data_IF_487862760435
#
_entry.id   IF_487862760435
#
_cell.length_a   1.000
_cell.length_b   1.000
_cell.length_c   1.000
_cell.angle_alpha   90.00
_cell.angle_beta   90.00
_cell.angle_gamma   90.00
#
_symmetry.space_group_name_H-M   'P 1'
#
loop_
_entity.id
_entity.type
_entity.pdbx_description
1 polymer ?
#
# COMPACT_ATOMS: atom_id res chain seq x y z
N UNK A 1 23.05 11.19 -0.13
CA UNK A 1 22.61 10.41 -1.24
C UNK A 1 22.43 10.80 -2.80
N UNK A 2 22.90 9.20 -3.39
CA UNK A 2 23.26 9.66 -4.94
C UNK A 2 22.32 9.93 -5.29
N UNK A 3 22.21 10.73 -6.52
CA UNK A 3 20.46 10.78 -7.73
C UNK A 3 19.84 9.69 -8.25
N UNK A 4 20.75 8.64 -8.68
CA UNK A 4 20.42 7.25 -9.40
C UNK A 4 19.70 6.55 -7.70
N UNK A 5 20.14 6.68 -6.77
CA UNK A 5 19.74 6.18 -5.48
C UNK A 5 17.88 7.00 -5.34
N UNK A 6 17.69 8.10 -5.15
CA UNK A 6 16.77 8.86 -4.98
C UNK A 6 15.72 8.87 -6.23
N UNK A 7 16.48 8.31 -7.60
CA UNK A 7 15.23 7.72 -8.38
C UNK A 7 14.81 6.88 -7.91
N UNK A 8 16.11 5.71 -8.14
CA UNK A 8 14.99 4.31 -7.92
C UNK A 8 14.02 4.17 -6.87
N UNK A 9 14.33 4.96 -5.83
CA UNK A 9 13.28 5.38 -4.34
C UNK A 9 12.10 5.96 -5.02
N UNK A 10 11.78 6.52 -5.65
CA UNK A 10 10.82 7.13 -6.24
C UNK A 10 9.87 6.21 -7.22
N UNK A 11 10.87 5.44 -7.86
CA UNK A 11 10.05 4.31 -8.92
C UNK A 11 9.49 3.32 -7.92
N UNK A 12 10.33 2.92 -6.90
CA UNK A 12 9.67 2.25 -5.81
C UNK A 12 8.57 2.44 -4.53
N UNK A 13 8.73 3.95 -4.38
CA UNK A 13 7.32 4.32 -3.92
C UNK A 13 6.33 4.50 -4.57
N UNK A 14 6.39 4.58 -6.16
CA UNK A 14 5.22 4.68 -7.13
C UNK A 14 4.49 3.64 -7.05
N UNK A 15 5.65 2.00 -7.00
CA UNK A 15 4.91 0.94 -7.12
C UNK A 15 4.30 0.46 -5.85
N UNK A 16 5.01 1.36 -4.84
CA UNK A 16 4.02 0.91 -3.53
C UNK A 16 3.02 1.57 -3.67
N UNK A 17 2.62 2.92 -4.22
CA UNK A 17 1.21 3.58 -4.11
C UNK A 17 0.60 2.65 -5.17
N UNK A 18 0.66 2.58 -6.26
CA UNK A 18 -0.38 1.99 -7.09
C UNK A 18 -0.85 0.30 -6.13
N UNK A 19 -0.48 -0.33 -5.63
CA UNK A 19 -0.54 -1.61 -5.05
C UNK A 19 -0.98 -1.26 -3.84
N UNK A 20 -1.15 -0.03 -3.25
CA UNK A 20 -1.71 0.30 -1.59
C UNK A 20 -3.09 0.53 -2.29
N UNK A 21 -2.78 1.38 -3.19
CA UNK A 21 -4.50 1.99 -4.53
C UNK A 21 -5.47 0.75 -4.69
N UNK A 22 -5.05 0.03 -5.57
CA UNK A 22 -5.48 -1.52 -5.27
C UNK A 22 -5.58 -2.26 -4.47
N UNK A 23 -5.13 -2.37 -3.27
CA UNK A 23 -5.69 -2.91 -2.10
C UNK A 23 -7.03 -2.05 -1.49
N UNK A 24 -6.88 -0.87 -1.07
CA UNK A 24 -7.49 -0.03 -0.69
C UNK A 24 -8.69 -0.35 -1.42
N UNK A 25 -9.11 -0.24 -2.71
CA UNK A 25 -9.68 -0.49 -3.32
C UNK A 25 -10.83 -1.50 -3.08
N UNK A 26 -9.86 -2.82 -3.21
CA UNK A 26 -10.23 -4.12 -2.95
C UNK A 26 -10.87 -3.94 -1.21
N UNK A 27 -10.56 -3.27 -0.28
CA UNK A 27 -10.93 -3.31 1.35
C UNK A 27 -12.43 -2.86 1.18
N UNK A 28 -12.30 -1.53 0.04
CA UNK A 28 -13.94 -0.68 0.12
C UNK A 28 -15.11 -1.72 -0.04
N UNK A 29 -14.57 -2.57 -1.59
CA UNK A 29 -15.61 -3.58 -1.96
C UNK A 29 -16.08 -4.17 -0.60
N UNK A 30 -14.38 -4.54 0.00
CA UNK A 30 -15.41 -6.16 0.71
C UNK A 30 -16.07 -5.22 2.31
N UNK A 31 -15.61 -4.23 2.38
CA UNK A 31 -16.53 -3.21 3.75
C UNK A 31 -18.24 -2.57 3.22
N UNK A 32 -17.71 -2.87 2.21
CA UNK A 32 -19.37 -2.21 1.28
C UNK A 32 -20.43 -3.42 1.62
N UNK A 33 -19.85 -4.60 1.34
CA UNK A 33 -20.80 -5.87 1.11
C UNK A 33 -20.58 -6.94 2.18
N UNK A 34 -19.93 -6.51 3.16
CA UNK A 34 -19.94 -7.59 4.42
C UNK A 34 -20.76 -7.14 5.73
N UNK A 35 -21.81 -7.70 5.90
CA UNK A 35 -23.10 -7.67 6.87
C UNK A 35 -22.15 -7.73 8.84
N UNK A 36 -21.14 -8.71 8.71
CA UNK A 36 -20.70 -8.84 10.51
C UNK A 36 -20.38 -7.56 10.58
N UNK A 37 -20.43 -6.80 11.60
CA UNK A 37 -19.82 -5.50 12.06
C UNK A 37 -18.48 -5.45 12.07
N UNK A 38 -17.96 -6.86 12.94
CA UNK A 38 -16.66 -6.76 13.37
C UNK A 38 -16.08 -6.73 11.91
N UNK A 39 -15.95 -7.30 10.92
CA UNK A 39 -15.45 -7.65 9.74
C UNK A 39 -15.74 -6.40 9.03
N UNK A 40 -16.60 -5.91 8.97
CA UNK A 40 -17.29 -4.69 8.01
C UNK A 40 -16.20 -3.28 8.87
N UNK A 41 -15.67 -3.42 10.26
CA UNK A 41 -15.10 -2.25 10.94
C UNK A 41 -13.55 -2.71 10.33
N UNK A 42 -13.20 -3.55 10.58
CA UNK A 42 -11.82 -4.39 9.89
C UNK A 42 -11.40 -4.01 8.47
N UNK A 43 -12.73 -4.03 7.88
CA UNK A 43 -12.49 -3.76 6.64
C UNK A 43 -11.91 -2.67 6.00
N UNK A 44 -12.98 -1.81 6.93
CA UNK A 44 -13.13 0.00 6.90
C UNK A 44 -11.51 0.52 7.38
N UNK A 45 -10.85 -0.16 8.12
CA UNK A 45 -10.05 0.52 8.92
C UNK A 45 -8.53 0.50 7.65
N UNK A 46 -8.87 -1.05 7.53
CA UNK A 46 -7.72 -1.08 6.52
C UNK A 46 -7.79 -0.40 5.23
N UNK A 47 -8.94 -0.08 4.74
CA UNK A 47 -9.29 0.96 3.70
C UNK A 47 -8.48 2.54 4.11
N UNK A 48 -8.86 2.72 5.27
CA UNK A 48 -8.70 3.49 5.81
C UNK A 48 -7.27 3.98 5.32
N UNK A 49 -6.62 3.28 6.47
CA UNK A 49 -5.03 2.91 6.48
C UNK A 49 -3.85 3.30 5.35
N UNK A 50 -4.91 2.31 4.07
CA UNK A 50 -4.08 2.33 2.46
C UNK A 50 -4.04 3.89 2.09
N UNK A 51 -5.28 4.50 2.01
CA UNK A 51 -5.40 5.78 1.42
C UNK A 51 -4.65 6.57 2.49
N UNK A 52 -4.58 6.63 3.93
CA UNK A 52 -3.65 7.56 4.25
C UNK A 52 -1.91 7.15 3.85
N UNK A 53 -2.07 6.19 4.01
CA UNK A 53 -0.41 5.40 3.33
C UNK A 53 0.05 6.18 1.94
N UNK A 54 -0.95 6.00 1.21
CA UNK A 54 -1.18 6.80 -0.11
C UNK A 54 -0.59 8.36 -0.43
N UNK A 55 -1.41 9.15 0.67
CA UNK A 55 -1.05 10.63 0.83
C UNK A 55 0.01 10.21 1.47
N UNK A 56 0.61 9.96 2.30
CA UNK A 56 2.27 10.15 2.62
C UNK A 56 3.06 9.43 1.60
N UNK A 57 3.04 8.61 1.14
CA UNK A 57 3.49 8.45 -0.40
C UNK A 57 3.91 9.73 -1.36
N UNK A 58 2.72 10.01 -1.32
CA UNK A 58 2.31 10.87 -2.48
C UNK A 58 3.44 12.35 -2.15
N UNK A 59 3.09 12.45 -0.73
CA UNK A 59 4.04 14.21 -0.21
C UNK A 59 5.52 13.66 0.09
N UNK A 60 5.92 12.07 -0.18
CA UNK A 60 7.44 11.74 0.06
C UNK A 60 8.04 11.93 -0.96
N UNK A 61 6.86 11.41 -2.17
CA UNK A 61 7.51 11.37 -3.43
C UNK A 61 7.53 13.29 -4.15
N UNK A 62 6.92 13.68 -3.54
CA UNK A 62 7.22 15.11 -4.05
C UNK A 62 8.17 15.75 -3.44
N UNK A 63 8.45 15.54 -1.82
CA UNK A 63 9.86 16.07 -1.10
C UNK A 63 11.02 15.56 -1.58
N UNK A 64 11.41 14.07 -2.15
CA UNK A 64 11.93 13.61 -2.72
C UNK A 64 12.36 14.33 -4.39
N UNK A 65 11.21 14.74 -4.91
CA UNK A 65 11.54 15.72 -6.09
C UNK A 65 12.47 16.70 -5.37
N UNK A 66 11.45 17.76 -5.08
CA UNK A 66 12.41 19.06 -4.24
C UNK A 66 13.59 18.97 -4.01
N UNK A 67 14.30 18.16 -3.12
CA UNK A 67 15.43 17.44 -2.98
C UNK A 67 16.40 16.93 -4.27
N UNK A 68 15.97 16.83 -5.72
CA UNK A 68 16.60 15.97 -6.50
C UNK A 68 16.62 18.10 -7.40
N UNK A 69 15.77 18.55 -7.46
CA UNK A 69 15.70 19.74 -8.28
C UNK A 69 14.44 20.58 -7.68
N UNK A 70 15.25 21.31 -6.91
CA UNK A 70 14.31 22.62 -6.02
C UNK A 70 13.46 23.35 -7.05
N UNK A 71 13.81 23.57 -8.21
CA UNK A 71 12.93 24.13 -8.99
C UNK A 71 12.80 23.30 -9.59
N UNK A 72 11.21 23.05 -10.14
CA UNK A 72 11.39 21.77 -11.25
C UNK A 72 11.76 22.45 -12.50
N UNK A 73 12.81 21.46 -12.37
CA UNK A 73 13.49 21.36 -13.97
C UNK A 73 12.90 19.99 -14.77
N UNK A 74 12.75 19.84 -15.79
CA UNK A 74 11.71 19.06 -17.01
C UNK A 74 12.95 18.00 -17.33
N UNK A 75 13.87 18.41 -17.20
CA UNK A 75 15.36 17.35 -17.89
C UNK A 75 15.57 16.53 -16.54
N UNK A 76 15.96 17.02 -15.28
CA UNK A 76 16.10 16.16 -14.18
C UNK A 76 15.36 15.62 -14.01
N UNK A 77 13.74 15.88 -13.93
CA UNK A 77 12.12 15.29 -13.59
C UNK A 77 11.82 14.08 -14.75
N UNK A 78 12.33 13.97 -15.58
CA UNK A 78 11.75 12.91 -17.01
C UNK A 78 11.64 12.05 -16.57
N UNK A 79 12.59 11.21 -16.22
CA UNK A 79 12.43 9.83 -15.73
C UNK A 79 10.68 9.57 -14.88
N UNK A 80 10.20 10.95 -14.76
CA UNK A 80 9.00 10.20 -13.47
C UNK A 80 7.61 10.86 -14.30
N UNK A 81 7.02 9.45 -14.86
CA UNK A 81 5.49 9.79 -15.31
C UNK A 81 5.19 9.09 -14.49
N UNK A 82 4.26 9.74 -13.66
CA UNK A 82 2.86 9.66 -12.85
C UNK A 82 2.31 8.56 -13.27
N UNK A 83 2.21 7.26 -12.95
CA UNK A 83 1.59 6.20 -13.31
C UNK A 83 -0.29 6.37 -12.64
N UNK A 84 -1.26 6.53 -13.33
CA UNK A 84 -2.60 6.26 -13.18
C UNK A 84 -2.93 5.37 -12.38
N UNK A 85 -3.41 5.14 -11.50
CA UNK A 85 -4.06 4.33 -10.67
C UNK A 85 -5.80 3.77 -11.17
N UNK A 86 -5.38 3.18 -11.76
CA UNK A 86 -7.16 2.95 -12.55
C UNK A 86 -7.50 1.14 -12.29
N UNK A 87 -8.21 0.78 -11.95
CA UNK A 87 -8.67 -0.25 -12.19
C UNK A 87 -9.49 -0.82 -13.47
N UNK A 88 -9.17 -2.27 -13.96
CA UNK A 88 -10.21 -2.27 -14.73
C UNK A 88 -11.24 -3.31 -14.41
N UNK A 89 -12.30 -3.00 -15.29
CA UNK A 89 -13.57 -3.43 -14.87
C UNK A 89 -13.63 -5.04 -14.36
N UNK A 90 -12.74 -5.86 -15.46
CA UNK A 90 -12.25 -7.45 -15.17
C UNK A 90 -11.97 -7.71 -13.69
N UNK A 91 -10.49 -6.62 -13.53
CA UNK A 91 -10.22 -7.00 -12.37
C UNK A 91 -11.00 -6.61 -10.91
N UNK A 92 -12.23 -5.66 -11.07
CA UNK A 92 -12.57 -5.73 -10.25
C UNK A 92 -13.81 -6.83 -9.68
N UNK A 93 -14.30 -7.07 -11.60
CA UNK A 93 -15.05 -8.56 -11.38
C UNK A 93 -15.07 -9.72 -10.66
N UNK A 94 -13.26 -10.27 -10.44
CA UNK A 94 -12.81 -10.88 -9.80
C UNK A 94 -12.48 -10.85 -8.68
N UNK A 95 -12.48 -9.70 -8.02
CA UNK A 95 -12.48 -9.21 -6.45
C UNK A 95 -13.35 -9.46 -5.88
N UNK A 96 -14.41 -9.09 -6.35
CA UNK A 96 -15.62 -8.68 -5.63
C UNK A 96 -15.86 -10.66 -4.78
N UNK A 97 -14.96 -11.70 -5.49
CA UNK A 97 -15.37 -13.20 -4.51
C UNK A 97 -14.18 -13.28 -3.77
N UNK A 98 -13.48 -11.95 -3.30
CA UNK A 98 -12.21 -12.22 -2.09
C UNK A 98 -12.81 -13.13 -0.82
N UNK A 99 -12.30 -13.86 -0.42
CA UNK A 99 -12.32 -14.43 0.67
C UNK A 99 -11.51 -14.02 1.66
N UNK A 100 -11.83 -14.26 2.66
CA UNK A 100 -10.67 -13.19 4.27
C UNK A 100 -9.89 -13.81 3.83
N UNK A 101 -9.57 -15.11 3.76
CA UNK A 101 -8.25 -15.53 3.82
C UNK A 101 -7.48 -15.08 2.33
N UNK A 102 -7.72 -14.93 1.86
CA UNK A 102 -7.43 -13.99 0.42
C UNK A 102 -6.76 -12.54 0.52
N UNK A 103 -7.41 -11.76 1.62
CA UNK A 103 -6.75 -10.46 2.37
C UNK A 103 -5.94 -10.63 3.18
N UNK A 104 -5.84 -12.02 3.86
CA UNK A 104 -4.35 -11.97 5.01
C UNK A 104 -3.48 -12.47 3.66
N UNK A 105 -3.42 -13.15 3.04
CA UNK A 105 -2.61 -13.43 1.91
C UNK A 105 -1.81 -12.30 1.55
N UNK A 106 -2.84 -11.51 0.87
CA UNK A 106 -2.42 -9.71 0.59
C UNK A 106 -1.73 -8.83 1.32
N UNK A 107 -2.30 -9.25 2.82
CA UNK A 107 -1.14 -8.54 3.98
C UNK A 107 0.20 -9.24 3.89
N UNK A 108 0.05 -10.39 3.91
CA UNK A 108 1.59 -11.21 3.89
C UNK A 108 2.28 -10.71 3.01
N UNK A 109 1.55 -11.09 2.01
CA UNK A 109 2.54 -10.62 0.73
C UNK A 109 3.11 -8.74 1.08
N UNK A 110 2.17 -8.27 1.36
CA UNK A 110 3.05 -6.92 1.50
C UNK A 110 3.76 -6.92 2.37
N UNK A 111 3.47 -7.36 3.51
CA UNK A 111 4.63 -7.47 4.29
C UNK A 111 6.24 -8.03 3.99
N UNK A 112 6.25 -9.10 3.34
CA UNK A 112 7.85 -9.56 2.89
C UNK A 112 8.02 -8.23 1.88
N UNK A 113 6.98 -7.42 0.85
CA UNK A 113 7.36 -6.75 -0.26
C UNK A 113 8.56 -4.97 0.79
N UNK A 114 7.54 -4.95 1.62
CA UNK A 114 7.98 -4.26 2.51
C UNK A 114 9.31 -4.42 3.35
N UNK A 115 9.63 -5.24 3.57
CA UNK A 115 11.24 -5.69 4.06
C UNK A 115 11.56 -5.74 2.84
N UNK A 116 11.94 -6.20 2.00
CA UNK A 116 12.65 -6.31 0.51
C UNK A 116 12.77 -4.63 0.37
N UNK A 117 11.95 -3.69 0.25
CA UNK A 117 11.48 -2.41 0.01
C UNK A 117 12.69 -1.73 1.19
N UNK A 118 12.88 -2.11 2.29
CA UNK A 118 13.56 -1.42 3.43
C UNK A 118 15.37 -2.02 3.10
N UNK A 119 15.45 -3.67 2.50
CA UNK A 119 16.89 -3.68 2.50
C UNK A 119 17.18 -2.97 1.54
N UNK A 120 16.79 -2.25 0.39
CA UNK A 120 17.26 -1.56 -0.55
C UNK A 120 17.06 0.15 -0.64
N UNK A 121 16.15 0.74 0.31
CA UNK A 121 16.04 1.45 0.62
C UNK A 121 16.74 2.82 1.41
N UNK A 122 17.96 3.41 1.22
CA UNK A 122 18.78 4.11 2.39
C UNK A 122 17.83 5.20 2.89
N UNK A 123 17.21 5.61 2.01
CA UNK A 123 16.83 6.91 2.38
C UNK A 123 16.36 7.40 3.85
N UNK A 124 16.43 7.94 4.68
CA UNK A 124 16.52 7.73 6.10
C UNK A 124 14.48 8.02 6.40
N UNK A 125 14.38 9.34 5.57
CA UNK A 125 12.47 9.72 5.95
C UNK A 125 11.51 8.28 5.12
N UNK A 126 11.98 7.52 4.40
CA UNK A 126 11.14 6.74 3.71
C UNK A 126 11.54 5.32 4.09
N UNK A 127 12.60 5.38 4.67
CA UNK A 127 13.00 4.38 5.73
C UNK A 127 11.86 3.89 6.72
N UNK A 128 11.90 5.44 7.56
CA UNK A 128 10.80 5.81 8.69
C UNK A 128 9.22 5.36 8.41
N UNK A 129 8.77 6.33 7.25
CA UNK A 129 7.80 6.07 6.90
C UNK A 129 7.41 4.56 6.55
N UNK A 130 8.02 3.57 5.56
CA UNK A 130 7.68 2.26 5.53
C UNK A 130 7.79 1.15 6.77
N UNK A 131 8.77 1.55 7.63
CA UNK A 131 8.80 0.87 8.97
C UNK A 131 7.63 0.90 9.41
N UNK A 132 6.96 2.66 9.68
CA UNK A 132 5.83 2.63 10.26
C UNK A 132 4.45 1.75 9.70
N UNK A 133 4.27 1.82 8.26
CA UNK A 133 3.17 0.86 7.66
C UNK A 133 3.41 -0.23 8.22
N UNK A 134 5.19 -0.60 7.87
CA UNK A 134 5.41 -2.18 8.27
C UNK A 134 4.40 -2.42 9.75
N UNK A 135 4.65 -1.92 10.61
CA UNK A 135 4.23 -1.86 11.61
C UNK A 135 2.51 -2.17 11.70
N UNK A 136 2.02 -1.28 10.96
CA UNK A 136 0.63 -1.43 11.15
C UNK A 136 0.11 -2.76 10.33
N UNK A 137 0.87 -3.38 9.09
CA UNK A 137 0.64 -4.26 8.59
C UNK A 137 0.93 -5.68 9.03
N UNK A 138 1.58 -5.41 10.41
CA UNK A 138 1.57 -6.55 11.16
C UNK A 138 0.67 -7.11 11.99
N UNK A 139 0.43 -5.72 12.81
CA UNK A 139 -1.01 -5.15 13.94
C UNK A 139 -2.06 -6.07 12.82
N UNK A 140 -2.44 -5.85 11.59
CA UNK A 140 -3.46 -6.16 11.10
C UNK A 140 -3.48 -7.63 10.98
N UNK A 141 -2.02 -8.27 10.66
CA UNK A 141 -2.27 -9.79 10.33
C UNK A 141 -2.19 -10.76 11.82
N UNK A 142 -1.79 -9.93 13.13
CA UNK A 142 -2.06 -10.60 14.60
C UNK A 142 -3.67 -10.36 14.72
N UNK A 143 -4.46 -9.10 14.42
CA UNK A 143 -5.58 -9.14 14.33
C UNK A 143 -6.48 -10.57 13.60
N UNK A 144 -6.59 -10.30 12.21
CA UNK A 144 -6.86 -11.90 11.28
C UNK A 144 -6.67 -12.83 11.88
N UNK A 145 -5.78 -13.28 12.47
CA UNK A 145 -5.10 -14.43 12.91
C UNK A 145 -5.91 -14.91 14.46
N UNK A 146 -6.66 -13.36 14.84
CA UNK A 146 -7.27 -13.74 16.34
C UNK A 146 -8.81 -13.71 16.14
N UNK A 147 -8.93 -13.07 14.35
CA UNK A 147 -10.51 -12.68 14.65
C UNK A 147 -11.33 -14.54 14.44
N UNK A 148 -10.66 -15.45 14.60
CA UNK A 148 -11.64 -16.74 14.29
C UNK A 148 -12.09 -17.11 13.20
N UNK A 149 -11.67 -15.74 12.04
CA UNK A 149 -12.50 -16.44 10.67
C UNK A 149 -12.08 -17.52 9.71
N UNK A 150 -10.47 -17.23 10.41
CA UNK A 150 -9.25 -18.18 9.32
C UNK A 150 -9.71 -19.54 10.15
N UNK A 151 -9.86 -19.62 10.94
CA UNK A 151 -10.36 -21.42 11.78
C UNK A 151 -11.60 -22.02 11.55
N UNK A 152 -12.89 -20.77 11.75
CA UNK A 152 -13.90 -21.16 11.37
C UNK A 152 -14.42 -20.11 10.17
N UNK A 153 -14.54 -20.31 8.97
CA UNK A 153 -15.12 -20.32 7.74
C UNK A 153 -16.36 -20.64 7.84
N UNK A 154 -17.12 -19.95 8.66
CA UNK A 154 -18.63 -20.44 8.17
C UNK A 154 -18.85 -19.94 6.86
N UNK A 155 -19.69 -21.30 6.73
CA UNK A 155 -20.12 -21.36 4.87
C UNK A 155 -21.27 -20.21 4.36
#
# INVERSE_FOLDING_TARGET
MQFGQKKKTIELLEKLRIRNYKSAFMYKIAYTNENRLILKNFYRQLYAQKITFIEEIEERIELLKKEISPIPDPKMLSFYNRKKCELSQLYLKYKMKNRFSDFHRRELKCLKQYTKYLSVINHASVRELLLAHKHKIKSNIVEMNNTGVMKFPIA
#
